data_IF_139203016458
#
_entry.id   IF_139203016458
#
_cell.length_a   1.000
_cell.length_b   1.000
_cell.length_c   1.000
_cell.angle_alpha   90.00
_cell.angle_beta   90.00
_cell.angle_gamma   90.00
#
_symmetry.space_group_name_H-M   'P 1'
#
loop_
_entity.id
_entity.type
_entity.pdbx_description
1 polymer ?
#
# COMPACT_ATOMS: atom_id res chain seq x y z
N UNK A 1 -16.87 -12.34 0.59
CA UNK A 1 -16.41 -11.49 -1.11
C UNK A 1 -17.87 -11.15 -1.75
N UNK A 2 -18.93 -11.55 -1.89
CA UNK A 2 -20.00 -11.17 -2.60
C UNK A 2 -20.62 -9.49 -2.58
N UNK A 3 -20.76 -10.28 -0.75
CA UNK A 3 -21.53 -9.05 -0.43
C UNK A 3 -20.47 -7.57 -1.04
N UNK A 4 -19.62 -8.12 -0.37
CA UNK A 4 -18.45 -6.47 -0.42
C UNK A 4 -18.38 -6.03 -2.08
N UNK A 5 -18.34 -7.05 -2.88
CA UNK A 5 -17.90 -6.69 -4.45
C UNK A 5 -19.34 -6.14 -4.44
N UNK A 6 -20.40 -6.33 -4.63
CA UNK A 6 -21.34 -5.91 -4.40
C UNK A 6 -21.67 -4.72 -3.93
N UNK A 7 -21.09 -4.15 -2.61
CA UNK A 7 -21.43 -2.98 -1.95
C UNK A 7 -20.37 -1.76 -2.67
N UNK A 8 -18.98 -2.65 -3.36
CA UNK A 8 -18.18 -1.49 -4.13
C UNK A 8 -18.98 -1.37 -5.42
N UNK A 9 -19.74 -2.30 -6.42
CA UNK A 9 -20.73 -1.99 -7.41
C UNK A 9 -21.71 -0.88 -7.41
N UNK A 10 -22.23 -0.93 -6.11
CA UNK A 10 -23.29 -0.15 -5.47
C UNK A 10 -23.04 1.15 -5.35
N UNK A 11 -21.70 1.58 -4.84
CA UNK A 11 -21.29 2.71 -4.13
C UNK A 11 -20.69 3.61 -5.58
N UNK A 12 -21.09 4.55 -5.56
CA UNK A 12 -21.35 5.55 -6.61
C UNK A 12 -20.03 6.07 -6.69
N UNK A 13 -18.97 6.44 -5.60
CA UNK A 13 -17.55 6.84 -6.04
C UNK A 13 -16.84 5.40 -6.59
N UNK A 14 -16.94 4.58 -6.47
CA UNK A 14 -15.95 3.67 -6.62
C UNK A 14 -16.70 2.75 -8.51
N UNK A 15 -17.73 3.40 -9.01
CA UNK A 15 -18.31 3.13 -10.06
C UNK A 15 -17.36 3.70 -11.06
N UNK A 16 -16.05 4.47 -11.12
CA UNK A 16 -15.70 4.98 -12.12
C UNK A 16 -13.77 3.30 -11.96
N UNK A 17 -14.10 2.12 -11.25
CA UNK A 17 -13.61 1.18 -11.59
C UNK A 17 -14.28 0.35 -12.43
N UNK A 18 -13.68 0.17 -13.60
CA UNK A 18 -14.08 -0.45 -14.67
C UNK A 18 -14.97 -1.57 -14.50
N UNK A 19 -16.12 -2.05 -15.39
CA UNK A 19 -16.92 -3.24 -15.07
C UNK A 19 -16.13 -4.47 -15.70
N UNK A 20 -15.07 -4.32 -16.68
CA UNK A 20 -13.84 -4.71 -16.50
C UNK A 20 -12.76 -5.17 -16.13
N UNK A 21 -12.66 -4.68 -14.81
CA UNK A 21 -11.61 -4.78 -13.24
C UNK A 21 -12.56 -5.51 -12.27
N UNK A 22 -13.64 -5.75 -12.34
CA UNK A 22 -14.52 -6.25 -11.23
C UNK A 22 -13.44 -7.88 -10.72
N UNK A 23 -13.16 -8.35 -11.69
CA UNK A 23 -12.09 -9.44 -11.81
C UNK A 23 -11.02 -9.29 -10.49
N UNK A 24 -10.41 -7.94 -10.37
CA UNK A 24 -9.38 -7.66 -9.64
C UNK A 24 -9.96 -7.36 -8.09
N UNK A 25 -10.84 -6.97 -7.79
CA UNK A 25 -11.43 -6.73 -6.86
C UNK A 25 -10.15 -7.26 -5.38
N UNK A 26 -10.51 -8.59 -5.12
CA UNK A 26 -9.73 -9.25 -4.62
C UNK A 26 -7.94 -8.79 -4.60
N UNK A 27 -7.67 -8.83 -5.69
CA UNK A 27 -6.11 -7.81 -5.60
C UNK A 27 -6.55 -6.31 -4.97
N UNK A 28 -7.43 -5.59 -5.47
CA UNK A 28 -7.66 -4.15 -4.79
C UNK A 28 -7.67 -4.43 -3.10
N UNK A 29 -8.27 -5.22 -2.68
CA UNK A 29 -8.36 -5.65 -1.29
C UNK A 29 -7.21 -6.05 -0.59
N UNK A 30 -6.32 -6.63 -1.75
CA UNK A 30 -4.82 -6.84 -1.03
C UNK A 30 -4.07 -6.21 -1.00
N UNK A 31 -4.02 -4.97 -1.96
CA UNK A 31 -3.51 -3.55 -2.11
C UNK A 31 -4.10 -2.78 -1.05
N UNK A 32 -5.28 -2.95 -0.82
CA UNK A 32 -5.49 -1.89 0.22
C UNK A 32 -5.34 -2.27 1.47
N UNK A 33 -5.04 -4.02 2.13
CA UNK A 33 -4.18 -4.40 2.99
C UNK A 33 -3.07 -4.04 2.98
N UNK A 34 -2.14 -3.83 2.32
CA UNK A 34 -0.65 -3.68 2.37
C UNK A 34 -0.72 -2.06 2.60
N UNK A 35 -1.43 -1.38 1.88
CA UNK A 35 -1.32 0.22 2.11
C UNK A 35 -1.86 0.98 3.34
N UNK A 36 -2.70 -0.53 4.00
CA UNK A 36 -3.49 0.58 5.12
C UNK A 36 -3.01 0.05 6.41
N UNK A 37 -1.96 -0.74 5.78
CA UNK A 37 -0.90 -1.51 7.22
C UNK A 37 -0.22 -0.03 8.42
N UNK A 38 -0.65 -0.60 9.30
CA UNK A 38 -0.25 0.61 10.31
C UNK A 38 1.51 0.80 9.85
N UNK A 39 2.40 0.48 9.60
CA UNK A 39 4.04 1.22 9.25
C UNK A 39 3.80 1.54 7.61
N UNK A 40 2.61 1.73 6.79
CA UNK A 40 2.64 1.92 5.73
C UNK A 40 2.42 3.75 5.72
N UNK A 41 1.35 4.15 6.57
CA UNK A 41 1.43 6.07 7.01
C UNK A 41 2.80 6.53 7.59
N UNK A 42 3.37 5.39 8.71
CA UNK A 42 4.32 6.24 8.79
C UNK A 42 5.61 6.04 7.87
N UNK A 43 5.86 5.27 6.77
CA UNK A 43 6.79 5.43 6.03
C UNK A 43 6.82 6.59 4.80
N UNK A 44 5.69 6.88 4.52
CA UNK A 44 5.00 8.33 3.67
C UNK A 44 4.96 9.20 4.52
N UNK A 45 5.21 9.81 5.36
CA UNK A 45 4.91 10.46 6.54
C UNK A 45 4.24 11.98 5.31
N UNK A 46 2.84 12.67 5.77
CA UNK A 46 2.32 13.25 4.99
C UNK A 46 1.31 12.72 4.21
N UNK A 47 1.47 11.38 3.95
CA UNK A 47 0.61 10.68 2.73
C UNK A 47 -0.30 10.02 3.71
N UNK A 48 -1.24 10.68 3.62
CA UNK A 48 -3.04 10.17 4.06
C UNK A 48 -3.22 8.78 3.41
N UNK A 49 -3.66 7.91 3.90
CA UNK A 49 -4.16 6.71 3.05
C UNK A 49 -5.08 7.17 2.05
N UNK A 50 -6.08 8.18 1.94
CA UNK A 50 -6.71 8.42 1.22
C UNK A 50 -6.53 9.02 0.17
N UNK A 51 -4.74 9.77 0.30
CA UNK A 51 -4.12 10.15 -1.07
C UNK A 51 -3.76 8.79 -1.77
N UNK A 52 -3.17 7.55 -1.52
CA UNK A 52 -2.92 6.97 -1.94
C UNK A 52 -4.11 5.93 -2.57
N UNK A 53 -5.22 6.10 -1.99
CA UNK A 53 -6.83 5.14 -2.22
C UNK A 53 -7.03 6.35 -3.57
N UNK A 54 -7.09 7.85 -3.56
CA UNK A 54 -7.50 8.47 -4.94
C UNK A 54 -6.37 8.24 -6.03
N UNK A 55 -5.00 7.60 -5.74
CA UNK A 55 -4.20 7.26 -6.94
C UNK A 55 -4.51 6.13 -7.42
N UNK A 56 -4.93 5.10 -6.85
CA UNK A 56 -5.29 3.75 -7.00
C UNK A 56 -6.25 4.09 -7.74
N UNK A 57 -7.58 4.52 -7.29
CA UNK A 57 -8.76 4.51 -8.32
C UNK A 57 -8.43 5.21 -9.92
N UNK A 58 -7.51 6.32 -9.43
CA UNK A 58 -7.04 7.16 -10.55
C UNK A 58 -6.27 6.39 -11.75
N UNK A 59 -5.47 5.83 -11.03
CA UNK A 59 -4.57 4.74 -12.32
C UNK A 59 -4.64 3.08 -12.13
N UNK A 60 -5.87 2.46 -11.74
CA UNK A 60 -5.75 0.94 -11.40
C UNK A 60 -5.38 0.30 -12.39
N UNK A 61 -5.87 0.35 -14.00
CA UNK A 61 -4.58 -0.22 -15.03
C UNK A 61 -3.45 -0.37 -15.20
N UNK A 62 -2.84 0.88 -14.61
CA UNK A 62 -1.41 1.03 -14.42
C UNK A 62 -1.01 0.54 -13.48
N UNK A 63 -1.39 0.60 -12.31
CA UNK A 63 -0.77 0.26 -11.20
C UNK A 63 -0.79 -1.93 -11.16
N UNK A 64 -2.29 -2.27 -11.35
CA UNK A 64 -2.41 -3.23 -11.41
C UNK A 64 -2.56 -4.33 -12.75
N UNK A 65 -1.94 -3.83 -13.84
CA UNK A 65 -1.91 -4.30 -15.26
C UNK A 65 -1.46 -5.47 -14.97
N UNK A 66 -1.99 -6.42 -16.02
CA UNK A 66 -1.40 -8.05 -15.82
C UNK A 66 -0.55 -7.95 -17.26
N UNK A 67 -0.52 -6.92 -18.08
CA UNK A 67 0.21 -6.89 -19.33
C UNK A 67 1.34 -7.27 -19.65
N UNK A 68 1.67 -8.89 -19.93
CA UNK A 68 3.22 -9.28 -19.91
C UNK A 68 3.94 -9.01 -21.03
N UNK A 69 2.81 -8.64 -22.15
CA UNK A 69 3.31 -8.32 -23.06
C UNK A 69 4.21 -7.01 -23.66
N UNK A 70 4.14 -6.10 -22.72
CA UNK A 70 4.92 -5.06 -22.89
C UNK A 70 6.05 -4.99 -21.15
N UNK A 71 6.53 -6.27 -20.99
CA UNK A 71 6.96 -5.92 -19.24
C UNK A 71 6.53 -5.41 -18.11
N UNK A 72 4.84 -5.31 -18.47
CA UNK A 72 3.83 -4.33 -17.35
C UNK A 72 3.34 -5.26 -16.14
N UNK A 73 3.82 -6.24 -15.69
CA UNK A 73 3.65 -7.35 -14.82
C UNK A 73 3.24 -6.62 -13.58
N UNK A 74 1.85 -6.41 -13.06
CA UNK A 74 1.48 -5.81 -11.62
C UNK A 74 0.29 -6.66 -10.95
N UNK A 75 0.66 -8.00 -11.63
CA UNK A 75 -0.47 -8.99 -10.86
C UNK A 75 -0.23 -8.78 -9.47
N UNK A 76 -1.34 -9.18 -8.46
CA UNK A 76 -1.52 -9.68 -7.29
C UNK A 76 -2.10 -10.58 -6.86
N UNK A 77 -1.29 -11.56 -7.24
CA UNK A 77 -1.58 -12.78 -6.74
C UNK A 77 -0.74 -14.07 -6.07
N UNK A 78 -1.58 -14.63 -5.19
CA UNK A 78 -0.98 -15.39 -4.16
C UNK A 78 0.03 -16.71 -4.28
N UNK A 79 0.52 -16.74 -5.99
CA UNK A 79 1.35 -17.33 -6.26
C UNK A 79 3.05 -17.35 -5.90
N UNK A 80 3.95 -18.60 -5.40
CA UNK A 80 5.16 -18.89 -4.73
C UNK A 80 6.29 -17.98 -5.28
N UNK A 81 5.94 -17.56 -6.58
CA UNK A 81 6.90 -17.05 -7.76
C UNK A 81 6.15 -15.43 -8.26
N UNK A 82 5.95 -14.78 -7.66
CA UNK A 82 4.96 -13.27 -7.52
C UNK A 82 5.89 -12.50 -7.37
N UNK A 83 6.77 -12.65 -5.94
CA UNK A 83 7.25 -11.67 -5.05
C UNK A 83 7.76 -10.38 -5.54
N UNK A 84 8.13 -10.57 -6.87
CA UNK A 84 8.58 -9.74 -8.05
C UNK A 84 7.54 -8.36 -8.40
N UNK A 85 6.21 -8.72 -8.96
CA UNK A 85 5.05 -8.53 -9.55
C UNK A 85 4.56 -7.59 -8.63
N UNK A 86 4.07 -8.82 -7.18
CA UNK A 86 3.47 -7.54 -6.30
C UNK A 86 4.43 -6.31 -6.03
N UNK A 87 5.71 -6.57 -5.57
CA UNK A 87 6.39 -4.98 -5.61
C UNK A 87 6.78 -4.07 -6.76
N UNK A 88 6.38 -4.11 -7.52
CA UNK A 88 6.61 -3.66 -8.90
C UNK A 88 4.33 -3.25 -9.14
N UNK A 89 3.75 -3.51 -8.48
CA UNK A 89 2.57 -2.79 -8.25
C UNK A 89 2.66 -1.87 -7.44
N UNK A 90 3.01 -1.98 -6.06
CA UNK A 90 3.99 -1.27 -5.53
C UNK A 90 4.64 -0.02 -5.27
N UNK A 91 5.37 -0.31 -6.20
CA UNK A 91 6.52 0.87 -6.70
C UNK A 91 5.69 1.88 -7.57
N UNK A 92 4.66 1.06 -8.69
CA UNK A 92 3.54 1.82 -8.92
C UNK A 92 2.76 2.72 -8.58
N UNK A 93 1.85 2.03 -7.45
CA UNK A 93 1.31 2.98 -6.36
C UNK A 93 2.12 4.80 -5.85
N UNK A 94 3.31 4.11 -5.22
CA UNK A 94 4.24 4.99 -4.55
C UNK A 94 4.39 6.08 -5.60
N UNK A 95 4.75 5.64 -6.65
CA UNK A 95 5.46 6.30 -8.14
C UNK A 95 4.10 7.52 -8.12
N UNK A 96 2.71 6.85 -8.73
CA UNK A 96 1.80 7.75 -8.75
C UNK A 96 1.40 8.93 -7.97
N UNK A 97 1.74 8.55 -6.61
CA UNK A 97 1.40 9.60 -5.76
C UNK A 97 2.24 10.35 -5.28
N UNK A 98 3.91 9.94 -5.60
CA UNK A 98 4.71 11.36 -5.69
C UNK A 98 4.78 11.74 -7.07
N UNK A 99 4.33 11.14 -8.11
CA UNK A 99 4.12 12.13 -9.59
C UNK A 99 3.11 12.73 -9.45
N UNK A 100 2.20 12.76 -8.49
CA UNK A 100 1.07 14.04 -8.79
C UNK A 100 1.70 14.90 -7.62
N UNK A 101 2.40 15.14 -6.89
CA UNK A 101 2.88 16.22 -6.07
C UNK A 101 3.96 16.93 -6.87
N UNK A 102 4.79 15.91 -8.09
CA UNK A 102 5.40 16.89 -8.95
C UNK A 102 5.37 16.68 -10.11
N UNK A 103 3.88 16.93 -10.83
CA UNK A 103 3.29 16.63 -12.23
C UNK A 103 3.63 17.66 -13.09
N UNK A 104 3.14 18.97 -12.25
CA UNK A 104 3.95 20.37 -12.87
C UNK A 104 4.66 20.28 -13.79
N UNK A 105 5.83 19.94 -13.09
CA UNK A 105 7.22 19.60 -13.52
C UNK A 105 7.31 18.53 -15.21
N UNK A 106 6.19 18.15 -15.12
CA UNK A 106 6.14 17.04 -16.65
C UNK A 106 5.31 17.86 -17.64
N UNK A 107 4.91 18.84 -17.69
CA UNK A 107 3.92 19.57 -18.15
C UNK A 107 4.73 20.02 -19.64
N UNK A 108 5.64 21.00 -19.66
CA UNK A 108 6.75 20.93 -21.20
C UNK A 108 7.11 19.79 -21.51
N UNK A 109 6.72 18.09 -21.40
CA UNK A 109 7.02 17.52 -22.44
C UNK A 109 5.84 17.01 -22.32
N UNK A 110 4.87 17.14 -22.15
CA UNK A 110 3.53 16.68 -22.32
C UNK A 110 3.18 15.44 -22.02
N UNK A 111 3.81 15.16 -20.77
CA UNK A 111 3.23 13.63 -19.72
C UNK A 111 1.83 14.35 -18.92
N UNK A 112 1.17 13.76 -19.49
CA UNK A 112 -0.07 14.07 -18.49
C UNK A 112 -0.62 13.10 -17.54
N UNK A 113 -0.02 11.97 -17.69
CA UNK A 113 0.07 10.58 -16.44
C UNK A 113 1.16 9.79 -15.81
N UNK A 114 1.70 9.24 -14.85
CA UNK A 114 2.44 8.56 -14.22
C UNK A 114 2.55 7.57 -15.78
N UNK A 115 1.75 6.90 -16.17
CA UNK A 115 1.80 5.61 -17.26
C UNK A 115 2.38 6.08 -18.49
N UNK A 116 2.14 7.87 -19.30
CA UNK A 116 3.36 8.23 -19.74
C UNK A 116 4.52 8.18 -19.38
N UNK A 117 4.64 8.58 -18.27
CA UNK A 117 6.01 8.93 -17.58
C UNK A 117 6.91 7.59 -17.82
N UNK A 118 6.10 6.64 -17.01
CA UNK A 118 6.38 5.29 -17.25
C UNK A 118 6.75 4.31 -18.35
N UNK A 119 6.25 4.80 -19.56
CA UNK A 119 6.32 4.28 -21.17
C UNK A 119 7.07 5.52 -21.63
N UNK A 120 7.93 7.12 -21.11
CA UNK A 120 8.59 7.31 -21.88
C UNK A 120 9.92 7.02 -21.63
N UNK A 121 9.95 6.43 -19.83
CA UNK A 121 11.78 6.14 -19.85
C UNK A 121 11.77 4.16 -19.82
N UNK A 122 10.87 3.38 -20.69
CA UNK A 122 10.93 2.30 -20.92
C UNK A 122 12.16 2.01 -21.75
N UNK A 123 12.68 0.75 -21.12
CA UNK A 123 13.78 0.19 -22.24
C UNK A 123 13.32 -1.57 -22.11
N UNK A 124 12.92 -1.53 -23.15
CA UNK A 124 12.95 -3.19 -23.81
C UNK A 124 13.62 -4.13 -23.21
N UNK A 125 14.89 -3.75 -23.39
CA UNK A 125 16.43 -4.33 -23.13
C UNK A 125 16.66 -4.69 -21.49
N UNK A 126 15.78 -4.32 -20.89
CA UNK A 126 16.34 -3.50 -19.20
C UNK A 126 14.77 -4.89 -18.48
N UNK A 127 15.20 -5.38 -17.31
CA UNK A 127 14.70 -6.31 -16.55
C UNK A 127 13.22 -5.21 -16.09
N UNK A 128 12.34 -5.84 -15.81
CA UNK A 128 10.82 -4.70 -15.15
C UNK A 128 11.38 -4.05 -13.88
N UNK A 129 12.01 -4.79 -13.37
CA UNK A 129 12.33 -3.52 -12.09
C UNK A 129 13.56 -2.97 -12.05
N UNK A 130 14.43 -2.70 -13.17
CA UNK A 130 15.01 -1.86 -13.53
C UNK A 130 14.17 -0.65 -14.26
N UNK A 131 13.34 -1.34 -15.30
CA UNK A 131 12.69 0.29 -15.88
C UNK A 131 11.62 1.18 -14.71
N UNK A 132 11.43 0.18 -13.71
CA UNK A 132 10.99 1.18 -12.40
C UNK A 132 11.51 2.00 -11.51
N UNK A 133 12.85 0.87 -11.43
CA UNK A 133 13.59 1.79 -10.69
C UNK A 133 14.04 3.71 -11.45
N UNK A 134 14.47 3.15 -12.66
CA UNK A 134 14.66 4.24 -13.61
C UNK A 134 13.39 5.58 -13.54
N UNK A 135 12.29 5.00 -14.01
CA UNK A 135 10.85 5.58 -13.59
C UNK A 135 10.65 6.50 -12.41
N UNK A 136 11.01 5.83 -11.17
CA UNK A 136 11.12 6.08 -9.55
C UNK A 136 12.29 7.58 -9.87
N UNK A 137 13.45 7.30 -10.13
CA UNK A 137 13.71 8.22 -10.52
C UNK A 137 14.12 9.50 -10.85
N UNK A 138 13.48 9.31 -12.24
CA UNK A 138 12.54 10.37 -12.64
C UNK A 138 11.90 11.86 -11.97
N UNK A 139 10.98 10.81 -10.80
CA UNK A 139 10.36 11.35 -10.54
C UNK A 139 10.96 12.13 -9.10
N UNK A 140 12.12 11.32 -8.30
CA UNK A 140 12.56 11.89 -7.27
C UNK A 140 13.45 13.38 -7.76
N UNK A 141 13.95 12.83 -8.78
CA UNK A 141 14.69 14.41 -9.70
C UNK A 141 13.62 15.25 -10.33
N UNK A 142 12.44 15.37 -10.45
CA UNK A 142 11.62 16.26 -10.63
C UNK A 142 11.04 16.93 -9.07
N UNK A 143 11.38 15.79 -7.95
CA UNK A 143 10.64 16.37 -6.53
C UNK A 143 11.52 17.08 -6.01
N UNK A 144 13.07 17.09 -6.05
CA UNK A 144 13.94 17.58 -5.53
C UNK A 144 14.21 19.01 -5.47
N UNK A 145 13.75 19.95 -6.40
CA UNK A 145 13.77 20.99 -6.61
C UNK A 145 12.23 21.18 -6.27
N UNK A 146 11.63 20.88 -6.19
CA UNK A 146 10.26 21.52 -5.36
C UNK A 146 9.32 21.12 -4.51
N UNK A 147 10.21 19.95 -3.46
CA UNK A 147 9.81 20.23 -2.00
C UNK A 147 10.37 20.71 -1.31
N UNK A 148 10.27 21.37 0.25
CA UNK A 148 10.82 21.81 0.89
C UNK A 148 11.61 21.31 1.74
N UNK A 149 11.56 20.23 1.85
CA UNK A 149 12.62 19.06 3.23
C UNK A 149 12.35 17.90 2.48
N UNK A 150 13.60 17.00 2.88
CA UNK A 150 13.74 15.58 2.85
C UNK A 150 12.69 14.72 3.37
N UNK A 151 12.10 14.99 4.29
CA UNK A 151 10.89 14.56 4.55
C UNK A 151 9.78 14.20 3.36
N UNK A 152 9.73 15.22 2.76
CA UNK A 152 8.85 14.78 1.14
C UNK A 152 9.33 14.24 -0.06
N UNK A 153 10.46 13.62 0.42
CA UNK A 153 11.35 12.75 -0.94
C UNK A 153 10.93 11.59 -1.27
N UNK A 154 10.58 11.42 -2.14
CA UNK A 154 9.89 9.42 -2.72
C UNK A 154 11.27 8.96 -1.83
N UNK A 155 11.32 7.97 -1.18
CA UNK A 155 12.27 7.38 -0.63
C UNK A 155 13.01 6.58 -1.68
N UNK A 156 14.17 5.88 -1.09
CA UNK A 156 15.13 5.08 -2.02
C UNK A 156 14.38 4.05 -2.49
N UNK A 157 14.89 3.25 -3.26
CA UNK A 157 14.66 1.91 -3.86
C UNK A 157 14.18 0.84 -2.78
N UNK A 158 15.80 1.09 -1.67
CA UNK A 158 16.24 0.27 -0.90
C UNK A 158 14.99 0.03 -0.05
N UNK A 159 14.94 1.23 0.81
CA UNK A 159 14.07 1.82 1.60
C UNK A 159 12.41 1.01 1.36
N UNK A 160 12.16 1.43 -0.16
CA UNK A 160 10.44 1.05 -0.46
C UNK A 160 10.77 -0.61 -0.56
N UNK A 161 11.61 -1.05 -1.07
CA UNK A 161 11.57 -2.99 -0.85
C UNK A 161 11.88 -3.42 0.56
N UNK A 162 12.51 -3.13 1.26
CA UNK A 162 12.60 -3.42 2.72
C UNK A 162 11.09 -3.14 3.74
N UNK A 163 10.34 -1.79 2.81
CA UNK A 163 9.20 -1.68 3.43
C UNK A 163 8.04 -2.47 2.99
N UNK A 164 8.36 -2.51 1.43
CA UNK A 164 7.15 -3.49 1.10
C UNK A 164 7.40 -4.91 1.77
N UNK A 165 8.45 -5.28 1.89
CA UNK A 165 8.88 -6.79 2.48
C UNK A 165 8.65 -7.13 3.78
N UNK A 166 8.28 -5.85 4.82
CA UNK A 166 7.75 -5.73 6.14
C UNK A 166 6.52 -5.48 6.60
N UNK A 167 5.60 -5.27 5.42
CA UNK A 167 4.16 -4.91 4.77
C UNK A 167 3.42 -5.89 4.69
N UNK A 168 4.17 -6.93 3.40
CA UNK A 168 3.70 -8.07 3.02
C UNK A 168 3.95 -9.30 3.27
N UNK A 169 4.53 -9.84 4.67
CA UNK A 169 5.06 -10.75 5.45
C UNK A 169 3.97 -10.31 6.53
N UNK A 170 4.12 -11.72 7.72
CA UNK A 170 3.26 -12.09 8.25
C UNK A 170 3.99 -10.65 9.70
N UNK A 171 3.25 -10.28 10.52
CA UNK A 171 3.36 -9.06 11.42
C UNK A 171 3.00 -10.13 12.75
N UNK A 172 3.71 -10.77 12.79
CA UNK A 172 3.75 -11.99 14.21
C UNK A 172 4.49 -11.41 14.89
N UNK A 173 4.42 -10.03 15.43
CA UNK A 173 5.53 -9.83 16.46
C UNK A 173 5.90 -10.31 17.60
N UNK A 174 4.99 -11.10 17.84
CA UNK A 174 4.98 -11.76 19.32
C UNK A 174 4.84 -13.23 19.73
N UNK A 175 4.34 -14.04 18.44
CA UNK A 175 3.88 -15.34 18.33
C UNK A 175 4.90 -16.17 17.76
N UNK A 176 5.13 -17.38 18.36
CA UNK A 176 6.05 -18.44 18.19
C UNK A 176 5.64 -18.92 16.32
N UNK A 177 4.40 -18.11 15.96
CA UNK A 177 3.56 -18.80 14.69
C UNK A 177 3.11 -20.28 14.52
N UNK A 178 2.66 -20.30 15.59
CA UNK A 178 2.12 -21.96 16.08
C UNK A 178 0.50 -21.55 15.63
N UNK A 179 0.00 -21.22 15.57
CA UNK A 179 -1.76 -20.98 15.09
C UNK A 179 -1.89 -20.71 13.20
N UNK A 180 -2.76 -21.51 13.39
CA UNK A 180 -3.43 -21.24 11.93
C UNK A 180 -3.60 -20.06 11.34
N UNK A 181 -4.00 -18.92 12.16
CA UNK A 181 -4.62 -17.64 12.06
C UNK A 181 -2.93 -16.70 11.66
N UNK A 182 -1.85 -17.19 11.66
CA UNK A 182 -0.83 -16.56 11.30
C UNK A 182 -0.55 -16.65 9.65
N UNK A 183 -0.50 -14.92 9.18
CA UNK A 183 -0.45 -14.90 7.96
C UNK A 183 0.34 -16.07 6.84
N UNK A 184 1.68 -16.29 7.42
CA UNK A 184 2.61 -17.37 6.51
C UNK A 184 1.95 -18.60 6.72
N UNK A 185 1.36 -18.62 7.75
CA UNK A 185 1.17 -20.45 8.20
C UNK A 185 -0.07 -20.53 7.58
N UNK A 186 -1.25 -19.56 7.61
CA UNK A 186 -2.55 -19.79 6.56
C UNK A 186 -2.30 -19.87 4.85
N UNK A 187 -1.31 -19.38 4.56
CA UNK A 187 -0.32 -19.32 3.48
C UNK A 187 0.40 -20.58 3.14
N UNK A 188 -0.26 -21.63 4.05
CA UNK A 188 1.36 -22.31 3.72
C UNK A 188 2.90 -22.23 3.65
N UNK A 189 3.12 -21.03 4.15
CA UNK A 189 4.46 -20.66 4.12
C UNK A 189 5.34 -20.78 5.12
N UNK A 190 6.65 -20.96 4.83
CA UNK A 190 7.15 -21.19 5.98
C UNK A 190 7.76 -19.17 6.54
N UNK A 191 7.81 -19.38 7.49
CA UNK A 191 8.29 -17.62 8.08
C UNK A 191 10.01 -17.54 7.44
N UNK A 192 9.79 -16.63 6.39
CA UNK A 192 11.37 -16.04 5.86
C UNK A 192 11.97 -14.69 6.42
N UNK A 193 12.77 -14.20 6.22
CA UNK A 193 13.82 -13.56 6.45
C UNK A 193 13.27 -12.32 6.72
N UNK A 194 12.22 -11.87 6.24
CA UNK A 194 11.17 -10.74 6.44
C UNK A 194 9.94 -10.68 7.79
N UNK A 195 10.36 -11.91 8.17
CA UNK A 195 9.00 -12.07 9.50
C UNK A 195 9.45 -11.60 10.24
N UNK A 196 8.41 -10.82 11.45
CA UNK A 196 8.36 -10.08 12.98
C UNK A 196 8.43 -11.38 13.84
N UNK A 197 8.45 -12.74 13.16
CA UNK A 197 8.61 -13.88 14.44
C UNK A 197 9.49 -14.00 15.21
N UNK A 198 10.25 -12.94 15.66
CA UNK A 198 11.71 -13.44 16.10
C UNK A 198 12.29 -15.03 16.15
N UNK A 199 13.21 -15.40 17.03
CA UNK A 199 13.97 -16.48 16.70
C UNK A 199 13.29 -18.11 17.27
N UNK A 200 11.84 -17.77 18.17
CA UNK A 200 11.26 -18.87 18.52
C UNK A 200 9.95 -18.89 17.38
N UNK A 201 10.28 -18.68 16.03
CA UNK A 201 9.29 -18.63 15.18
C UNK A 201 9.01 -20.12 15.11
N UNK A 202 7.96 -21.36 15.17
CA UNK A 202 8.00 -22.42 15.22
C UNK A 202 7.73 -22.70 13.64
N UNK A 203 6.91 -21.43 12.96
CA UNK A 203 7.07 -21.53 11.44
C UNK A 203 8.14 -21.16 10.27
N UNK A 204 9.43 -21.29 10.99
CA UNK A 204 10.45 -21.14 10.45
C UNK A 204 10.93 -22.62 9.57
N UNK A 205 11.54 -22.84 8.50
CA UNK A 205 12.40 -23.56 7.94
C UNK A 205 12.95 -24.76 9.29
N UNK A 206 12.48 -25.36 9.93
CA UNK A 206 13.93 -26.46 10.18
C UNK A 206 14.20 -27.11 9.62
N UNK A 207 15.18 -27.85 9.46
CA UNK A 207 15.59 -28.83 8.47
C UNK A 207 15.00 -30.00 8.79
N UNK A 208 14.93 -30.15 6.89
CA UNK A 208 14.14 -31.53 7.17
C UNK A 208 13.77 -32.43 7.54
N UNK A 209 13.11 -33.00 8.31
CA UNK A 209 12.90 -33.56 9.41
C UNK A 209 12.96 -35.49 8.34
N UNK A 210 13.33 -36.12 8.16
CA UNK A 210 13.61 -37.24 8.16
C UNK A 210 12.86 -37.46 8.70
N UNK A 211 11.73 -38.69 8.24
CA UNK A 211 10.64 -39.78 8.75
C UNK A 211 11.88 -40.18 9.81
N UNK A 212 11.43 -40.24 11.58
CA UNK A 212 11.79 -40.46 12.57
C UNK A 212 11.13 -41.38 13.15
N UNK A 213 10.69 -42.53 13.11
CA UNK A 213 9.75 -43.39 14.23
C UNK A 213 9.67 -42.81 15.48
N UNK A 214 8.45 -44.03 15.76
CA UNK A 214 8.14 -43.64 18.02
C UNK A 214 8.99 -43.13 17.94
N UNK A 215 9.09 -42.42 19.37
CA UNK A 215 9.86 -42.55 20.80
C UNK A 215 8.94 -41.75 21.40
N UNK A 216 8.80 -41.96 22.25
CA UNK A 216 7.86 -41.65 23.96
C UNK A 216 8.46 -40.90 24.39
N UNK A 217 8.34 -39.72 24.74
CA UNK A 217 9.16 -38.94 25.88
C UNK A 217 8.21 -37.97 26.66
N UNK A 218 8.23 -38.55 28.16
CA UNK A 218 7.00 -37.38 29.17
C UNK A 218 7.27 -36.04 29.22
N UNK A 219 6.38 -35.49 29.33
CA UNK A 219 6.94 -34.23 29.92
C UNK A 219 7.15 -33.87 31.49
N UNK A 220 7.61 -33.15 32.05
CA UNK A 220 7.43 -32.35 33.31
C UNK A 220 6.55 -31.04 32.90
N UNK A 221 5.69 -30.87 34.05
CA UNK A 221 4.97 -29.68 34.45
C UNK A 221 6.09 -28.40 34.69
N UNK A 222 5.83 -27.41 34.50
CA UNK A 222 6.47 -26.18 35.19
C UNK A 222 5.67 -24.72 35.61
N UNK A 223 4.74 -24.41 36.03
CA UNK A 223 3.74 -23.55 35.99
C UNK A 223 4.37 -22.27 36.64
N UNK A 224 4.87 -21.34 35.77
CA UNK A 224 5.63 -19.50 36.26
C UNK A 224 4.45 -18.71 36.05
N UNK A 225 3.81 -18.12 37.12
CA UNK A 225 3.20 -17.10 37.07
C UNK A 225 4.08 -15.91 37.04
N UNK A 226 3.60 -14.95 36.16
CA UNK A 226 4.23 -13.25 35.72
C UNK A 226 3.43 -12.45 35.92
N UNK A 227 3.34 -11.89 37.17
CA UNK A 227 2.47 -10.28 37.25
C UNK A 227 3.02 -9.57 36.15
N UNK A 228 1.86 -8.89 35.16
CA UNK A 228 2.41 -7.78 34.75
C UNK A 228 1.67 -6.54 34.58
N UNK A 229 1.74 -5.95 35.57
CA UNK A 229 1.05 -4.51 35.84
C UNK A 229 2.16 -3.67 34.58
N UNK A 230 1.09 -3.46 33.92
CA UNK A 230 0.96 -1.84 32.77
C UNK A 230 0.01 -1.08 32.73
N UNK A 231 -0.56 0.44 33.33
CA UNK A 231 -1.35 0.96 32.99
C UNK A 231 -1.32 1.64 31.51
N UNK A 232 -2.58 2.03 30.77
CA UNK A 232 -3.02 2.18 29.51
C UNK A 232 -3.36 3.67 29.85
N UNK A 233 -2.42 4.78 29.99
CA UNK A 233 -2.72 6.00 29.34
C UNK A 233 -3.53 6.17 27.88
N UNK A 234 -4.78 6.43 27.94
CA UNK A 234 -5.43 6.60 26.82
C UNK A 234 -5.19 7.50 25.98
N UNK A 235 -4.39 8.18 24.61
CA UNK A 235 -4.79 9.48 24.03
C UNK A 235 -5.39 9.29 23.33
N UNK A 236 -6.77 9.86 23.08
CA UNK A 236 -7.63 9.95 22.26
C UNK A 236 -7.79 11.37 21.97
N UNK A 237 -6.59 11.73 20.84
CA UNK A 237 -6.74 13.06 20.04
C UNK A 237 -7.80 13.03 18.84
N UNK A 238 -8.75 13.68 18.93
CA UNK A 238 -9.97 13.63 18.12
C UNK A 238 -9.64 14.75 17.68
N UNK A 239 -8.70 14.77 16.46
CA UNK A 239 -8.31 15.99 15.36
C UNK A 239 -9.79 16.45 15.00
N UNK A 240 -10.52 17.23 15.64
CA UNK A 240 -11.22 17.77 14.66
C UNK A 240 -11.11 19.12 13.61
N UNK A 241 -11.39 18.53 12.07
CA UNK A 241 -10.51 19.92 11.00
C UNK A 241 -11.46 20.70 10.96
N UNK A 242 -10.79 21.72 10.89
CA UNK A 242 -11.66 23.10 11.41
C UNK A 242 -12.23 23.82 9.66
N UNK A 243 -12.72 24.29 9.82
CA UNK A 243 -13.32 25.20 8.87
C UNK A 243 -12.31 25.42 7.57
N UNK A 244 -11.16 26.02 8.07
CA UNK A 244 -10.30 26.77 7.63
C UNK A 244 -9.19 26.10 6.76
N UNK A 245 -8.67 24.45 7.26
CA UNK A 245 -8.57 23.21 7.17
C UNK A 245 -8.69 23.14 5.64
N UNK A 246 -9.94 22.72 5.45
CA UNK A 246 -10.91 21.88 4.75
C UNK A 246 -10.66 23.31 3.38
N UNK A 247 -10.54 24.56 3.68
CA UNK A 247 -11.01 26.02 2.45
C UNK A 247 -9.37 25.96 1.62
N UNK A 248 -8.28 25.47 2.99
CA UNK A 248 -6.66 25.58 2.35
C UNK A 248 -6.19 23.99 1.46
N UNK A 249 -6.88 23.51 1.60
CA UNK A 249 -7.25 22.08 1.25
C UNK A 249 -7.59 22.14 -0.80
N UNK A 250 -8.76 22.91 -0.49
CA UNK A 250 -9.37 23.49 -1.95
C UNK A 250 -8.24 24.31 -2.63
N UNK A 251 -7.81 25.03 -1.96
CA UNK A 251 -7.02 26.26 -2.82
C UNK A 251 -5.41 25.23 -3.48
N UNK A 252 -5.00 24.54 -2.40
CA UNK A 252 -4.11 23.57 -3.14
C UNK A 252 -4.04 23.19 -4.17
N UNK A 253 -5.71 22.25 -4.70
CA UNK A 253 -5.75 21.55 -5.57
C UNK A 253 -6.13 22.10 -7.00
N UNK A 254 -6.00 23.53 -6.98
CA UNK A 254 -6.54 24.52 -7.62
C UNK A 254 -7.84 24.97 -8.39
N UNK A 255 -8.57 24.35 -6.71
CA UNK A 255 -10.21 24.91 -7.29
C UNK A 255 -10.16 25.99 -7.39
N UNK A 256 -10.58 26.96 -8.08
CA UNK A 256 -11.08 28.50 -7.74
C UNK A 256 -12.07 28.36 -7.05
N UNK A 257 -12.74 28.47 -5.90
CA UNK A 257 -14.03 28.56 -5.43
C UNK A 257 -14.61 29.43 -6.04
N UNK A 258 -14.10 30.55 -6.09
CA UNK A 258 -14.64 32.30 -6.10
C UNK A 258 -15.96 31.85 -7.71
N UNK A 259 -15.75 30.85 -8.18
CA UNK A 259 -16.66 30.61 -9.40
C UNK A 259 -18.22 29.57 -9.07
N UNK A 260 -18.31 29.22 -7.34
CA UNK A 260 -19.44 28.84 -7.53
C UNK A 260 -20.23 29.62 -6.61
N UNK A 261 -21.61 29.51 -6.80
CA UNK A 261 -22.27 30.59 -6.31
C UNK A 261 -22.73 29.83 -4.92
N UNK A 262 -23.26 30.81 -4.26
CA UNK A 262 -23.43 30.41 -2.59
C UNK A 262 -24.17 29.20 -2.36
N UNK A 263 -25.28 29.14 -3.44
CA UNK A 263 -26.38 27.44 -3.42
C UNK A 263 -25.70 26.17 -3.56
N UNK A 264 -24.26 26.31 -5.13
CA UNK A 264 -23.93 25.20 -5.15
C UNK A 264 -22.85 25.00 -3.99
N UNK A 265 -22.15 25.94 -3.44
CA UNK A 265 -21.13 25.73 -1.83
C UNK A 265 -22.24 25.03 -0.79
N UNK A 266 -23.09 25.54 -1.05
CA UNK A 266 -24.13 24.87 0.31
C UNK A 266 -24.54 23.45 0.33
N UNK A 267 -25.01 23.04 -1.47
CA UNK A 267 -24.90 22.23 -0.98
C UNK A 267 -24.11 20.81 -1.39
N UNK A 268 -22.78 21.15 -1.81
CA UNK A 268 -21.42 20.21 -1.28
C UNK A 268 -21.12 20.85 -0.15
N UNK A 269 -21.21 21.35 0.71
CA UNK A 269 -20.87 21.24 1.99
C UNK A 269 -22.05 20.45 2.98
N UNK A 270 -23.69 20.53 2.41
CA UNK A 270 -24.64 19.48 3.23
C UNK A 270 -24.16 18.34 2.42
N UNK A 271 -23.73 17.88 1.30
CA UNK A 271 -23.30 16.46 0.75
C UNK A 271 -22.15 15.76 1.62
N UNK A 272 -21.43 17.12 1.62
CA UNK A 272 -20.23 16.82 2.99
C UNK A 272 -20.36 15.93 4.67
N UNK A 273 -20.90 16.77 5.08
CA UNK A 273 -21.48 16.72 6.14
C UNK A 273 -22.26 15.65 6.70
N UNK A 274 -22.81 15.32 5.30
CA UNK A 274 -23.93 13.52 5.37
C UNK A 274 -22.95 12.40 4.55
N UNK A 275 -21.28 12.82 4.92
CA UNK A 275 -20.82 11.95 4.73
C UNK A 275 -19.22 11.76 5.80
N UNK A 276 -19.67 12.60 6.92
CA UNK A 276 -18.84 12.46 8.53
C UNK A 276 -19.48 12.29 9.00
#
# INVERSE_FOLDING_TARGET
>A
MNKLVHSMKSDLDLQCISNDNHDNIPSIFQMWYIVTGCDYVSFCRDHGKTSFYQMFFKYPDFITSNNIVKGWLGILSDSDNTENVEFLAFLRLVGCEYWRKCSSAFLKDRIESPHYLFQSVFVETLSPLENHFIWLSKIRDALYCRVPSEEFFLPSNDALFLHWKRSSRCGCLKSNCSGNQRGCRKQRKSCGPGCKCGKSCLNSNGPTMLPSGDANIQQPNEKTQVEHLYDSESDTDSDNMTFNDIFLEFENLGINLVELDESDLQTVITDFNQLV
#
